data_IF_891203123452
#
_entry.id   IF_891203123452
#
_cell.length_a   1.000
_cell.length_b   1.000
_cell.length_c   1.000
_cell.angle_alpha   90.00
_cell.angle_beta   90.00
_cell.angle_gamma   90.00
#
_symmetry.space_group_name_H-M   'P 1'
#
loop_
_entity.id
_entity.type
_entity.pdbx_description
1 polymer ?
#
# COMPACT_ATOMS: atom_id res chain seq x y z
N UNK A 1 -14.57 -13.63 -27.69
CA UNK A 1 -14.18 -12.89 -26.53
C UNK A 1 -14.26 -14.08 -25.91
N UNK A 2 -13.05 -14.03 -24.65
CA UNK A 2 -13.22 -15.85 -23.75
C UNK A 2 -13.92 -14.34 -22.45
N UNK A 3 -14.88 -15.03 -21.86
CA UNK A 3 -15.66 -14.02 -20.65
C UNK A 3 -14.24 -14.18 -19.64
N UNK A 4 -13.60 -13.24 -19.90
CA UNK A 4 -12.95 -13.24 -18.26
C UNK A 4 -13.51 -12.74 -17.34
N UNK A 5 -13.38 -13.76 -16.05
CA UNK A 5 -14.30 -13.99 -15.36
C UNK A 5 -13.69 -13.01 -13.96
N UNK A 6 -13.58 -11.42 -14.23
CA UNK A 6 -12.83 -10.28 -13.18
C UNK A 6 -14.23 -9.71 -12.38
N UNK A 7 -13.75 -10.02 -11.35
CA UNK A 7 -14.07 -9.80 -9.99
C UNK A 7 -15.13 -8.19 -10.12
N UNK A 8 -15.03 -7.55 -11.33
CA UNK A 8 -15.85 -6.05 -11.53
C UNK A 8 -17.33 -6.29 -11.40
N UNK A 9 -18.15 -7.00 -11.42
CA UNK A 9 -19.24 -7.55 -10.89
C UNK A 9 -19.52 -7.83 -9.89
N UNK A 10 -20.54 -7.37 -8.79
CA UNK A 10 -21.21 -8.16 -7.78
C UNK A 10 -22.33 -8.49 -8.08
N UNK A 11 -22.47 -10.23 -8.42
CA UNK A 11 -24.18 -10.28 -8.08
C UNK A 11 -24.74 -10.11 -6.67
N UNK A 12 -26.06 -9.71 -7.03
CA UNK A 12 -26.75 -9.64 -5.84
C UNK A 12 -28.28 -10.02 -5.96
N UNK A 13 -28.18 -11.26 -4.93
CA UNK A 13 -30.01 -11.62 -4.79
C UNK A 13 -30.54 -10.99 -4.22
N UNK A 14 -31.69 -10.10 -4.62
CA UNK A 14 -32.39 -9.01 -4.08
C UNK A 14 -33.45 -10.32 -3.17
N UNK A 15 -33.29 -9.83 -1.81
CA UNK A 15 -34.11 -10.59 -0.60
C UNK A 15 -35.16 -10.17 -0.69
N UNK A 16 -35.98 -10.18 -1.38
CA UNK A 16 -37.45 -9.82 -1.60
C UNK A 16 -38.39 -10.63 -2.15
N UNK A 17 -37.82 -11.76 -3.12
CA UNK A 17 -38.35 -12.75 -3.31
C UNK A 17 -37.35 -14.09 -3.13
N UNK A 18 -37.96 -14.91 -2.23
CA UNK A 18 -37.08 -16.18 -2.04
C UNK A 18 -38.19 -17.42 -2.86
N UNK A 19 -38.36 -17.18 -4.14
CA UNK A 19 -38.77 -17.83 -4.90
C UNK A 19 -37.96 -18.81 -5.99
N UNK A 20 -38.46 -19.74 -6.87
CA UNK A 20 -37.48 -20.58 -7.60
C UNK A 20 -38.14 -19.19 -9.27
N UNK A 21 -37.15 -18.44 -9.65
CA UNK A 21 -37.21 -17.58 -10.68
C UNK A 21 -37.39 -15.89 -10.45
N UNK A 22 -36.46 -15.70 -8.96
CA UNK A 22 -36.20 -14.43 -8.80
C UNK A 22 -35.00 -13.83 -9.79
N UNK A 23 -35.05 -12.43 -10.46
CA UNK A 23 -34.03 -12.25 -11.30
C UNK A 23 -33.12 -11.58 -10.00
N UNK A 24 -31.69 -12.58 -10.95
CA UNK A 24 -30.46 -11.97 -10.93
C UNK A 24 -30.27 -11.02 -10.87
N UNK A 25 -29.73 -9.82 -10.39
CA UNK A 25 -29.70 -8.42 -10.33
C UNK A 25 -27.61 -8.31 -10.11
N UNK A 26 -27.39 -8.37 -11.25
CA UNK A 26 -26.30 -7.78 -11.83
C UNK A 26 -25.74 -6.19 -11.19
N UNK A 27 -24.94 -5.72 -10.36
CA UNK A 27 -24.16 -4.58 -10.42
C UNK A 27 -22.81 -4.18 -10.43
N UNK A 28 -22.02 -3.60 -11.19
CA UNK A 28 -20.75 -3.07 -11.33
C UNK A 28 -20.14 -2.39 -10.49
N UNK A 29 -19.16 -2.99 -9.82
CA UNK A 29 -18.30 -2.24 -8.82
C UNK A 29 -17.70 -1.31 -9.71
N UNK A 30 -17.32 0.19 -9.49
CA UNK A 30 -16.47 0.82 -9.66
C UNK A 30 -15.50 0.94 -9.46
N UNK A 31 -15.49 0.89 -7.84
CA UNK A 31 -14.05 0.74 -6.87
C UNK A 31 -13.21 -0.47 -7.56
N UNK A 32 -14.07 -1.60 -7.38
CA UNK A 32 -13.17 -3.18 -8.54
C UNK A 32 -12.85 -2.75 -9.36
N UNK A 33 -13.38 -1.87 -10.41
CA UNK A 33 -12.48 -1.66 -11.53
C UNK A 33 -11.55 -0.67 -11.39
N UNK A 34 -11.78 0.35 -10.97
CA UNK A 34 -10.56 1.31 -10.85
C UNK A 34 -9.11 0.24 -10.40
N UNK A 35 -9.40 -0.24 -9.16
CA UNK A 35 -8.22 -1.32 -8.63
C UNK A 35 -7.64 -1.96 -9.70
N UNK A 36 -7.92 -2.15 -10.82
CA UNK A 36 -7.60 -2.80 -12.00
C UNK A 36 -6.37 -1.87 -12.40
N UNK A 37 -6.26 -0.62 -12.84
CA UNK A 37 -5.21 0.12 -12.85
C UNK A 37 -4.17 0.29 -11.92
N UNK A 38 -4.58 -0.19 -10.65
CA UNK A 38 -3.30 -0.49 -9.44
C UNK A 38 -2.46 -2.23 -9.64
N UNK A 39 -3.63 -2.78 -10.41
CA UNK A 39 -2.60 -4.04 -10.53
C UNK A 39 -0.81 -4.62 -10.64
N UNK A 40 -0.40 -3.08 -11.50
CA UNK A 40 1.43 -2.92 -11.78
C UNK A 40 1.86 -3.01 -9.94
N UNK A 41 1.03 -1.95 -9.38
CA UNK A 41 1.37 -1.86 -8.08
C UNK A 41 1.59 -2.60 -7.28
N UNK A 42 0.34 -3.88 -7.37
CA UNK A 42 0.38 -4.74 -6.00
C UNK A 42 1.51 -5.95 -6.48
N UNK A 43 1.36 -5.85 -8.12
CA UNK A 43 2.51 -7.39 -8.73
C UNK A 43 3.48 -7.06 -8.18
N UNK A 44 4.64 -5.35 -8.25
CA UNK A 44 5.56 -5.18 -7.77
C UNK A 44 5.64 -5.17 -6.33
N UNK A 45 4.89 -5.03 -5.23
CA UNK A 45 4.89 -5.05 -4.01
C UNK A 45 5.26 -6.14 -3.51
N UNK A 46 4.60 -7.44 -4.19
CA UNK A 46 4.24 -8.54 -4.06
C UNK A 46 5.95 -9.01 -4.39
N UNK A 47 6.43 -8.59 -5.03
CA UNK A 47 8.04 -9.06 -5.68
C UNK A 47 8.64 -8.74 -4.52
N UNK A 48 8.69 -7.27 -4.25
CA UNK A 48 9.16 -6.78 -3.32
C UNK A 48 9.87 -7.55 -1.77
N UNK A 49 8.28 -7.57 -1.08
CA UNK A 49 8.21 -8.31 0.24
C UNK A 49 8.44 -9.96 0.01
N UNK A 50 8.47 -10.51 -1.32
CA UNK A 50 8.16 -12.06 -1.01
C UNK A 50 8.89 -12.57 -2.31
N UNK A 51 9.59 -11.59 -3.10
CA UNK A 51 10.31 -12.21 -4.18
C UNK A 51 9.15 -12.84 -5.68
N UNK A 52 10.53 -13.51 -6.29
CA UNK A 52 9.83 -13.74 -7.63
C UNK A 52 7.97 -14.66 -7.79
N UNK A 53 8.49 -15.55 -6.63
CA UNK A 53 7.67 -16.66 -6.13
C UNK A 53 5.91 -16.22 -6.05
N UNK A 54 6.30 -14.60 -4.90
CA UNK A 54 5.07 -13.81 -4.41
C UNK A 54 4.63 -13.15 -5.46
N UNK A 55 5.17 -12.34 -6.73
CA UNK A 55 4.88 -11.65 -7.54
C UNK A 55 4.28 -13.07 -8.58
N UNK A 56 4.56 -13.71 -9.33
CA UNK A 56 3.68 -14.48 -10.03
C UNK A 56 2.44 -15.39 -8.96
N UNK A 57 2.49 -15.74 -7.73
CA UNK A 57 1.07 -15.75 -7.18
C UNK A 57 0.44 -14.78 -7.02
N UNK A 58 0.28 -13.88 -6.90
CA UNK A 58 -0.20 -12.01 -6.93
C UNK A 58 -0.69 -12.03 -8.62
N UNK A 59 0.05 -12.18 -9.32
CA UNK A 59 -0.16 -12.03 -10.55
C UNK A 59 -1.22 -13.04 -11.01
N UNK A 60 -0.93 -14.29 -10.89
CA UNK A 60 -1.91 -15.20 -11.42
C UNK A 60 -3.10 -15.22 -10.65
N UNK A 61 -3.34 -14.79 -9.67
CA UNK A 61 -4.53 -14.70 -8.76
C UNK A 61 -5.25 -13.50 -9.10
N UNK A 62 -4.36 -12.55 -9.89
CA UNK A 62 -5.34 -11.26 -10.41
C UNK A 62 -5.69 -11.21 -11.36
N UNK A 63 -5.37 -12.58 -12.54
CA UNK A 63 -5.40 -12.54 -14.07
C UNK A 63 -6.48 -13.25 -14.42
N UNK A 64 -6.54 -14.36 -12.98
CA UNK A 64 -7.81 -15.19 -13.90
C UNK A 64 -8.89 -15.53 -13.00
N UNK A 65 -8.92 -14.11 -11.65
CA UNK A 65 -9.73 -13.73 -10.90
C UNK A 65 -10.15 -15.10 -9.96
N UNK A 66 -10.82 -16.40 -10.34
CA UNK A 66 -11.45 -17.33 -9.56
C UNK A 66 -10.68 -18.78 -9.78
N UNK A 67 -9.56 -18.73 -9.01
CA UNK A 67 -8.69 -20.01 -8.58
C UNK A 67 -8.78 -20.32 -7.24
N UNK A 68 -8.50 -21.94 -6.95
CA UNK A 68 -7.84 -22.57 -6.12
C UNK A 68 -6.66 -22.75 -5.67
N UNK A 69 -5.90 -22.42 -4.51
CA UNK A 69 -4.80 -23.18 -3.62
C UNK A 69 -4.26 -23.69 -4.73
N UNK A 70 -4.59 -25.19 -4.81
CA UNK A 70 -4.28 -26.13 -5.77
C UNK A 70 -3.51 -25.98 -7.19
N UNK A 71 -4.77 -25.00 -7.32
CA UNK A 71 -4.53 -24.63 -9.15
C UNK A 71 -3.15 -23.36 -9.36
N UNK A 72 -3.27 -22.73 -8.03
CA UNK A 72 -2.42 -21.63 -8.13
C UNK A 72 -1.03 -21.90 -7.84
N UNK A 73 -0.81 -22.78 -6.98
CA UNK A 73 0.64 -23.43 -6.27
C UNK A 73 1.31 -24.41 -7.65
N UNK A 74 -0.16 -24.92 -8.68
CA UNK A 74 0.28 -25.69 -9.64
C UNK A 74 1.02 -24.88 -10.71
N UNK A 75 0.45 -24.07 -11.40
CA UNK A 75 0.54 -23.06 -11.98
C UNK A 75 1.96 -22.54 -11.93
N UNK A 76 1.83 -21.70 -10.63
CA UNK A 76 3.17 -21.11 -10.32
C UNK A 76 4.67 -22.03 -10.77
N UNK A 77 4.76 -23.20 -9.79
CA UNK A 77 5.34 -24.04 -9.80
C UNK A 77 6.05 -24.52 -11.53
N UNK A 78 5.30 -24.68 -12.23
CA UNK A 78 5.18 -24.92 -13.65
C UNK A 78 5.65 -23.90 -14.05
N UNK A 79 5.41 -22.27 -14.00
CA UNK A 79 6.38 -21.21 -14.38
C UNK A 79 7.44 -20.94 -13.72
N UNK A 80 7.80 -21.42 -12.57
CA UNK A 80 9.12 -21.33 -12.30
C UNK A 80 10.16 -22.20 -12.82
N UNK A 81 9.74 -23.60 -12.71
CA UNK A 81 10.65 -24.56 -13.39
C UNK A 81 11.14 -24.16 -15.14
N UNK A 82 9.72 -23.45 -15.91
CA UNK A 82 10.20 -23.34 -16.97
C UNK A 82 10.65 -21.82 -17.12
N UNK A 83 10.95 -20.63 -16.06
CA UNK A 83 11.90 -19.80 -16.31
C UNK A 83 13.16 -19.70 -15.31
N UNK A 84 13.89 -21.13 -14.82
CA UNK A 84 14.80 -21.66 -14.53
C UNK A 84 15.18 -22.05 -15.77
N UNK A 85 14.68 -22.62 -16.32
CA UNK A 85 15.69 -23.35 -17.62
C UNK A 85 15.39 -22.63 -19.22
N UNK A 86 15.32 -21.13 -18.78
CA UNK A 86 15.40 -20.54 -19.89
C UNK A 86 16.33 -19.43 -19.70
N UNK A 87 17.03 -19.60 -18.70
CA UNK A 87 18.19 -18.69 -18.72
C UNK A 87 19.53 -19.16 -18.65
N UNK A 88 19.54 -20.25 -19.30
CA UNK A 88 20.81 -21.21 -19.32
C UNK A 88 20.62 -21.88 -21.03
N UNK A 89 20.29 -22.03 -21.79
CA UNK A 89 20.63 -22.44 -23.30
C UNK A 89 21.02 -21.04 -24.26
N UNK A 90 22.44 -20.97 -24.41
CA UNK A 90 22.90 -20.57 -25.71
C UNK A 90 22.71 -21.58 -26.49
N UNK A 91 22.54 -21.54 -27.45
CA UNK A 91 21.98 -22.59 -28.74
C UNK A 91 22.91 -22.68 -29.24
N UNK A 92 23.20 -24.39 -29.01
CA UNK A 92 23.88 -24.49 -29.59
C UNK A 92 22.96 -26.15 -30.65
N UNK A 93 22.81 -26.47 -31.66
CA UNK A 93 22.30 -27.23 -32.07
C UNK A 93 23.71 -28.34 -32.80
N UNK A 94 23.23 -29.90 -32.91
CA UNK A 94 23.76 -31.26 -33.02
C UNK A 94 23.55 -32.03 -32.23
N UNK A 95 23.67 -33.38 -31.95
CA UNK A 95 23.22 -33.85 -33.04
C UNK A 95 22.60 -35.46 -32.29
N UNK A 96 22.26 -36.42 -32.69
CA UNK A 96 21.67 -37.72 -32.13
C UNK A 96 22.59 -38.33 -31.65
N UNK A 97 22.05 -39.23 -30.15
CA UNK A 97 22.83 -40.69 -29.15
C UNK A 97 21.28 -40.80 -28.13
N UNK A 98 20.70 -42.09 -28.22
CA UNK A 98 19.90 -42.54 -27.79
C UNK A 98 20.97 -43.81 -26.22
N UNK A 99 20.66 -43.15 -25.38
CA UNK A 99 20.64 -43.91 -24.13
C UNK A 99 19.51 -43.73 -22.53
N UNK A 100 19.05 -44.57 -22.29
CA UNK A 100 18.26 -44.48 -21.08
C UNK A 100 18.80 -43.59 -20.10
N UNK A 101 18.35 -42.80 -19.03
CA UNK A 101 18.17 -42.71 -17.48
C UNK A 101 16.80 -42.07 -17.16
N UNK A 102 16.24 -43.14 -16.25
CA UNK A 102 15.08 -43.21 -15.97
C UNK A 102 15.52 -41.88 -14.29
N UNK A 103 14.63 -40.73 -15.15
CA UNK A 103 14.33 -40.02 -13.67
C UNK A 103 12.70 -40.25 -13.79
N UNK A 104 12.06 -41.05 -12.76
CA UNK A 104 11.13 -41.20 -12.48
C UNK A 104 11.04 -39.76 -12.27
N UNK A 105 9.51 -38.79 -12.73
CA UNK A 105 8.88 -38.30 -12.67
C UNK A 105 8.05 -38.70 -11.92
N UNK A 106 8.26 -37.81 -10.12
CA UNK A 106 7.26 -38.23 -9.42
C UNK A 106 5.77 -37.90 -9.88
N UNK A 107 4.70 -38.65 -10.24
CA UNK A 107 3.78 -38.06 -10.59
C UNK A 107 3.25 -37.89 -9.11
N UNK A 108 3.38 -36.80 -9.31
CA UNK A 108 2.21 -35.88 -7.93
C UNK A 108 0.99 -36.96 -7.89
N UNK A 109 0.88 -37.55 -6.71
CA UNK A 109 -0.45 -37.95 -7.26
C UNK A 109 -1.35 -36.86 -6.90
N UNK A 110 -2.37 -36.95 -7.54
CA UNK A 110 -3.22 -35.86 -7.57
C UNK A 110 -4.34 -36.66 -6.54
N UNK A 111 -3.93 -36.58 -5.08
CA UNK A 111 -4.95 -36.44 -4.41
C UNK A 111 -6.27 -35.34 -4.87
N UNK A 112 -7.00 -35.60 -4.62
CA UNK A 112 -7.85 -34.42 -4.89
C UNK A 112 -7.76 -33.53 -4.00
N UNK A 113 -7.17 -32.64 -4.07
CA UNK A 113 -6.53 -31.25 -2.59
C UNK A 113 -8.74 -30.93 -2.78
N UNK A 114 -9.03 -31.12 -1.67
CA UNK A 114 -10.28 -30.95 -0.41
C UNK A 114 -9.83 -28.97 -1.06
N UNK A 115 -9.95 -28.58 -1.50
CA UNK A 115 -9.98 -27.08 -1.73
C UNK A 115 -10.96 -26.82 -2.92
N UNK A 116 -11.80 -28.00 -3.58
CA UNK A 116 -12.88 -27.80 -4.59
C UNK A 116 -13.83 -26.39 -3.73
N UNK A 117 -14.06 -25.11 -4.30
CA UNK A 117 -15.20 -24.23 -3.83
C UNK A 117 -14.57 -23.25 -2.84
N UNK A 118 -13.09 -23.76 -2.49
CA UNK A 118 -12.37 -22.86 -1.86
C UNK A 118 -11.23 -22.09 -2.96
N UNK A 119 -11.82 -20.53 -3.41
CA UNK A 119 -11.11 -19.99 -3.99
C UNK A 119 -10.12 -18.27 -3.19
N UNK A 120 -9.14 -18.97 -3.78
CA UNK A 120 -7.79 -17.77 -3.57
C UNK A 120 -8.44 -16.42 -4.13
N UNK A 121 -8.43 -15.29 -2.85
CA UNK A 121 -8.91 -14.17 -3.34
C UNK A 121 -7.41 -13.03 -2.66
N UNK A 122 -6.85 -12.36 -3.80
CA UNK A 122 -6.27 -11.16 -3.05
C UNK A 122 -7.16 -10.44 -1.88
N UNK A 123 -6.61 -9.91 -0.98
CA UNK A 123 -6.77 -9.08 -0.23
C UNK A 123 -6.03 -7.21 -0.34
N UNK A 124 -6.76 -6.88 -1.32
CA UNK A 124 -6.27 -5.15 -1.51
C UNK A 124 -5.97 -4.87 -0.61
N UNK A 125 -7.26 -4.81 0.91
CA UNK A 125 -6.78 -3.97 1.47
C UNK A 125 -5.68 -3.88 2.44
N UNK A 126 -5.17 -5.11 2.77
CA UNK A 126 -4.12 -5.16 3.03
C UNK A 126 -2.82 -4.58 2.05
N UNK A 127 -2.69 -4.74 0.65
CA UNK A 127 -1.87 -3.81 0.33
C UNK A 127 -2.41 -1.85 0.12
N UNK A 128 -3.41 -1.55 0.36
CA UNK A 128 -3.68 -0.25 1.16
C UNK A 128 -3.37 -0.01 2.20
N UNK A 129 -3.60 -0.99 3.27
CA UNK A 129 -2.57 -0.78 4.67
C UNK A 129 -1.20 -0.85 4.37
N UNK A 130 -0.30 -1.40 3.53
CA UNK A 130 1.02 -1.52 3.17
C UNK A 130 1.31 -0.26 2.76
N UNK A 131 0.77 0.22 1.82
CA UNK A 131 1.03 1.82 1.04
C UNK A 131 0.68 3.00 2.19
N UNK A 132 -0.24 3.09 2.99
CA UNK A 132 -0.27 4.00 3.79
C UNK A 132 0.87 4.26 4.97
N UNK A 133 1.04 2.69 5.23
CA UNK A 133 2.41 2.62 6.26
C UNK A 133 3.65 3.27 5.73
N UNK A 134 3.89 2.94 4.32
CA UNK A 134 5.22 2.94 3.79
C UNK A 134 5.20 4.81 3.47
N UNK A 135 3.92 4.73 3.60
CA UNK A 135 3.63 6.52 2.52
C UNK A 135 4.10 7.32 4.01
N UNK A 136 3.36 7.04 5.26
CA UNK A 136 4.08 7.59 6.77
C UNK A 136 5.39 7.36 6.87
N UNK A 137 5.89 6.27 6.91
CA UNK A 137 7.36 6.07 7.17
C UNK A 137 7.93 6.79 6.57
N UNK A 138 8.00 6.85 5.32
CA UNK A 138 8.71 7.92 4.33
C UNK A 138 8.68 9.47 4.60
N UNK A 139 7.72 9.79 5.09
CA UNK A 139 7.21 10.99 5.18
C UNK A 139 8.26 11.25 6.41
N UNK A 140 8.41 10.48 7.49
CA UNK A 140 8.78 10.53 8.75
C UNK A 140 9.88 10.28 8.75
N UNK A 141 10.65 9.84 7.70
CA UNK A 141 12.33 9.60 7.66
C UNK A 141 12.36 10.85 6.68
N UNK A 142 12.06 11.26 5.44
CA UNK A 142 12.56 12.24 4.98
C UNK A 142 12.62 13.92 5.75
N UNK A 143 11.35 13.97 7.03
CA UNK A 143 11.65 14.96 7.43
C UNK A 143 12.54 15.10 9.18
N UNK A 144 12.43 13.68 9.91
CA UNK A 144 13.36 13.67 11.09
C UNK A 144 14.56 13.10 10.61
N UNK A 145 14.65 11.39 10.40
CA UNK A 145 15.89 10.67 10.17
C UNK A 145 15.60 9.04 9.82
N UNK A 146 16.22 8.39 9.75
CA UNK A 146 15.68 6.88 9.30
C UNK A 146 15.70 6.30 10.59
N UNK A 147 16.16 6.66 11.84
CA UNK A 147 15.84 5.79 13.02
C UNK A 147 14.49 5.98 13.66
N UNK A 148 13.70 7.75 13.21
CA UNK A 148 12.45 8.05 13.63
C UNK A 148 11.21 7.17 12.82
N UNK A 149 11.94 7.21 11.17
CA UNK A 149 10.91 6.02 10.52
C UNK A 149 10.78 4.98 11.28
N UNK A 150 12.13 4.40 11.48
CA UNK A 150 11.87 3.09 11.57
C UNK A 150 11.46 2.91 13.37
N UNK A 151 11.21 4.02 13.92
CA UNK A 151 10.40 4.19 15.30
C UNK A 151 8.73 3.78 14.82
N UNK A 152 8.67 4.65 13.92
CA UNK A 152 7.04 4.55 13.61
C UNK A 152 6.62 3.51 13.17
N UNK A 153 7.47 2.80 11.62
CA UNK A 153 7.35 1.83 11.41
C UNK A 153 7.27 0.70 11.89
N UNK A 154 8.12 0.27 13.41
CA UNK A 154 7.63 -0.29 14.40
C UNK A 154 6.42 -0.04 15.31
N UNK A 155 5.65 1.25 15.32
CA UNK A 155 4.41 1.26 16.23
C UNK A 155 3.47 0.74 14.81
N UNK A 156 3.43 1.20 13.76
CA UNK A 156 2.31 1.02 12.96
C UNK A 156 2.44 -0.64 12.80
N UNK A 157 3.43 -1.53 12.68
CA UNK A 157 3.71 -3.04 12.49
C UNK A 157 2.54 -3.37 13.63
N UNK A 158 3.06 -2.95 15.17
CA UNK A 158 2.23 -3.47 16.28
C UNK A 158 1.39 -3.34 15.96
N UNK A 159 0.50 -2.22 15.40
CA UNK A 159 -1.07 -1.87 15.47
C UNK A 159 -1.58 -2.38 14.29
N UNK A 160 -1.03 -3.27 13.58
CA UNK A 160 -1.82 -3.83 12.21
C UNK A 160 -2.51 -4.93 12.59
N UNK A 161 -2.90 -5.68 13.75
CA UNK A 161 -3.62 -6.37 13.78
C UNK A 161 -5.29 -5.90 14.91
N UNK A 162 -4.98 -4.88 15.80
CA UNK A 162 -5.69 -4.06 16.32
C UNK A 162 -6.05 -2.65 15.51
N UNK A 163 -5.85 -2.29 14.52
CA UNK A 163 -6.18 -1.01 14.04
C UNK A 163 -7.06 -1.21 12.42
N UNK A 164 -7.76 -0.85 12.79
CA UNK A 164 -9.22 -0.78 11.66
C UNK A 164 -8.57 -0.12 10.37
N UNK A 165 -8.80 0.09 9.35
CA UNK A 165 -8.43 1.04 8.36
C UNK A 165 -8.59 2.24 7.94
N UNK A 166 -9.57 2.28 8.72
CA UNK A 166 -10.44 3.54 8.63
C UNK A 166 -10.35 4.29 10.29
N UNK A 167 -9.65 3.74 11.39
CA UNK A 167 -10.02 4.15 12.43
C UNK A 167 -9.07 5.08 12.11
N UNK A 168 -9.69 6.92 13.11
CA UNK A 168 -8.65 8.01 13.20
C UNK A 168 -7.48 7.90 14.03
N UNK A 169 -6.45 6.86 14.69
CA UNK A 169 -5.98 6.83 15.23
C UNK A 169 -5.47 5.02 15.59
N UNK A 170 -4.59 5.38 15.88
CA UNK A 170 -3.83 3.93 16.23
C UNK A 170 -3.88 3.62 17.64
N UNK A 171 -4.37 1.82 18.57
CA UNK A 171 -4.01 1.95 20.01
C UNK A 171 -3.20 2.28 20.30
N UNK A 172 -2.75 3.30 21.75
CA UNK A 172 -2.06 3.82 22.62
C UNK A 172 -0.87 2.33 22.71
N UNK A 173 0.45 2.83 22.36
CA UNK A 173 1.61 2.01 22.90
C UNK A 173 2.57 2.24 23.63
N UNK A 174 2.66 1.69 24.57
CA UNK A 174 3.66 2.19 25.52
C UNK A 174 5.38 2.05 25.50
N UNK A 175 5.98 3.30 25.37
CA UNK A 175 7.57 3.39 25.09
C UNK A 175 8.16 1.81 25.76
N UNK A 176 8.31 1.33 26.49
CA UNK A 176 8.39 -0.12 26.86
C UNK A 176 8.19 -1.45 25.88
N UNK A 177 6.94 -1.25 25.00
CA UNK A 177 6.71 -2.33 24.21
C UNK A 177 7.33 -1.55 22.69
N UNK A 178 7.41 -0.53 22.50
CA UNK A 178 7.90 0.00 21.03
C UNK A 178 9.67 -0.28 21.64
N UNK A 179 10.01 -0.57 22.68
CA UNK A 179 11.87 -0.11 22.73
C UNK A 179 11.74 -1.84 22.40
N UNK A 180 11.01 -2.60 23.03
CA UNK A 180 11.72 -4.23 22.91
C UNK A 180 10.87 -4.91 21.69
N UNK A 181 10.13 -4.39 20.74
CA UNK A 181 9.38 -4.71 19.87
C UNK A 181 10.78 -4.11 18.38
N UNK A 182 11.46 -2.90 18.57
CA UNK A 182 12.64 -2.23 17.70
C UNK A 182 13.64 -4.01 16.96
N UNK A 183 13.55 -4.12 15.79
CA UNK A 183 14.64 -4.68 15.16
C UNK A 183 16.27 -4.71 15.61
N UNK A 184 16.57 -5.89 16.07
CA UNK A 184 18.25 -5.89 16.96
C UNK A 184 19.29 -4.97 16.23
N UNK A 185 19.20 -4.56 15.12
CA UNK A 185 20.09 -3.88 14.43
C UNK A 185 19.73 -2.48 14.45
N UNK A 186 19.12 -1.79 15.48
CA UNK A 186 18.95 -0.55 16.42
C UNK A 186 18.97 -0.97 17.44
N UNK A 187 20.14 -1.35 18.20
CA UNK A 187 20.29 -1.00 19.48
C UNK A 187 20.54 0.33 20.33
N UNK A 188 19.76 0.89 20.50
CA UNK A 188 19.70 2.23 20.79
C UNK A 188 19.07 2.21 22.34
N UNK A 189 19.85 3.27 23.57
CA UNK A 189 19.11 2.97 24.77
C UNK A 189 18.26 4.17 25.12
N UNK A 190 17.68 3.03 26.18
CA UNK A 190 16.27 3.84 26.31
C UNK A 190 16.33 5.72 26.79
N UNK A 191 17.10 5.90 27.00
CA UNK A 191 17.18 7.44 26.91
C UNK A 191 17.19 7.96 25.77
N UNK A 192 18.13 7.53 24.63
CA UNK A 192 17.62 7.82 22.91
C UNK A 192 16.18 7.91 22.35
N UNK A 193 15.57 6.90 22.88
CA UNK A 193 14.57 6.85 22.55
C UNK A 193 13.61 7.52 22.80
N UNK A 194 13.22 7.84 24.22
CA UNK A 194 12.59 8.88 24.89
C UNK A 194 12.71 9.92 24.51
N UNK A 195 14.29 10.48 24.17
CA UNK A 195 14.34 11.45 23.45
C UNK A 195 14.09 11.45 21.71
N UNK A 196 13.88 10.78 21.30
CA UNK A 196 13.28 10.61 19.61
C UNK A 196 11.37 10.66 19.70
N UNK A 197 11.30 10.05 20.95
CA UNK A 197 9.40 10.00 20.62
C UNK A 197 8.81 11.19 21.51
N UNK A 198 9.70 12.28 22.11
CA UNK A 198 9.71 13.57 22.18
C UNK A 198 9.75 14.27 21.17
N UNK A 199 10.59 13.77 20.25
CA UNK A 199 10.47 15.28 19.08
C UNK A 199 9.26 14.66 17.99
N UNK A 200 9.57 12.99 18.24
CA UNK A 200 7.48 13.09 17.18
C UNK A 200 6.70 13.72 17.65
N UNK A 201 6.65 13.87 19.01
CA UNK A 201 5.19 14.43 19.35
C UNK A 201 5.01 15.62 19.35
N UNK A 202 6.40 16.58 19.71
CA UNK A 202 6.26 17.73 19.22
C UNK A 202 6.64 18.33 17.70
N UNK A 203 6.15 17.44 17.00
CA UNK A 203 6.50 18.14 15.70
C UNK A 203 5.46 18.45 15.22
N UNK A 204 4.91 19.51 14.80
CA UNK A 204 4.13 20.29 13.61
C UNK A 204 3.20 19.55 12.37
N UNK A 205 3.58 18.35 12.28
CA UNK A 205 3.12 17.83 11.18
C UNK A 205 1.67 16.73 12.32
N UNK A 206 2.05 16.31 13.66
CA UNK A 206 1.72 15.85 14.69
C UNK A 206 1.48 13.92 13.99
N UNK A 207 2.04 13.54 13.42
CA UNK A 207 2.43 12.27 12.95
C UNK A 207 2.04 11.17 14.08
N UNK A 208 2.45 11.59 15.04
CA UNK A 208 2.44 10.94 16.76
C UNK A 208 1.98 11.71 17.77
N UNK A 209 1.04 11.37 18.35
CA UNK A 209 0.47 12.16 19.47
C UNK A 209 0.87 11.31 21.34
N UNK A 210 0.62 11.79 22.15
CA UNK A 210 0.77 11.41 23.41
C UNK A 210 -0.52 11.15 24.13
N UNK A 211 -0.95 10.20 24.17
CA UNK A 211 -2.38 9.72 25.08
C UNK A 211 -2.02 9.65 26.96
N UNK A 212 -1.01 9.47 27.10
CA UNK A 212 -0.78 9.45 28.90
C UNK A 212 0.67 8.71 29.03
N UNK A 213 1.03 8.85 30.15
CA UNK A 213 2.23 8.95 31.05
C UNK A 213 2.49 7.42 31.68
N UNK A 214 1.85 6.52 31.39
CA UNK A 214 1.65 5.15 32.18
C UNK A 214 3.21 4.48 31.27
N UNK A 215 3.54 3.60 31.84
CA UNK A 215 5.07 2.69 31.18
C UNK A 215 6.02 3.65 30.31
N UNK A 216 6.16 5.32 30.83
CA UNK A 216 6.98 5.51 30.09
C UNK A 216 6.64 6.44 29.07
N UNK A 217 5.47 6.93 29.21
CA UNK A 217 4.42 7.46 27.94
C UNK A 217 3.64 6.35 27.03
N UNK A 218 2.61 7.02 26.88
CA UNK A 218 1.72 6.22 25.65
C UNK A 218 1.52 6.75 25.01
N UNK A 219 1.62 6.15 23.80
CA UNK A 219 2.30 6.86 22.05
C UNK A 219 1.12 6.06 20.65
N UNK A 220 0.92 7.04 20.34
CA UNK A 220 -0.31 6.70 19.12
C UNK A 220 0.25 7.18 17.95
N UNK A 221 -0.21 6.64 16.64
CA UNK A 221 -0.06 7.39 15.80
C UNK A 221 -1.33 7.89 14.98
N UNK A 222 -1.76 8.90 14.20
CA UNK A 222 -2.64 9.96 13.76
C UNK A 222 -2.96 9.48 12.66
N UNK A 223 -3.40 8.63 12.11
CA UNK A 223 -3.48 8.44 10.79
C UNK A 223 -4.42 9.29 9.92
N UNK A 224 -5.36 9.57 10.01
CA UNK A 224 -5.88 10.57 9.92
C UNK A 224 -4.93 12.18 9.51
N UNK A 225 -4.74 12.35 10.40
CA UNK A 225 -3.79 13.64 10.27
C UNK A 225 -2.48 13.30 9.24
N UNK A 226 -2.17 12.03 8.99
CA UNK A 226 -0.76 11.35 8.58
C UNK A 226 -1.14 11.97 6.84
N UNK A 227 -2.44 11.19 7.10
CA UNK A 227 -3.46 10.89 5.35
C UNK A 227 -3.38 12.79 5.18
N UNK A 228 -3.93 13.85 5.43
CA UNK A 228 -4.36 15.05 5.28
C UNK A 228 -3.04 15.44 4.93
N UNK A 229 -2.06 15.64 5.69
CA UNK A 229 -0.60 15.93 5.53
C UNK A 229 0.26 15.66 4.80
N UNK A 230 -0.08 14.24 3.71
CA UNK A 230 0.68 14.01 2.89
C UNK A 230 0.04 14.33 1.93
N UNK A 231 -1.67 14.33 1.52
CA UNK A 231 -2.27 15.43 0.39
C UNK A 231 -1.71 16.25 0.42
N UNK A 232 -1.97 16.72 1.47
CA UNK A 232 -1.12 18.78 1.28
C UNK A 232 0.04 18.40 0.67
N UNK A 233 1.05 17.52 1.20
CA UNK A 233 2.22 18.13 0.86
C UNK A 233 1.91 17.62 -1.43
N UNK A 234 1.39 16.57 -1.18
CA UNK A 234 1.10 15.99 -2.68
C UNK A 234 0.20 17.62 -3.75
N UNK A 235 -0.54 17.66 -3.15
CA UNK A 235 -0.69 18.86 -3.77
C UNK A 235 0.00 20.21 -3.57
N UNK A 236 0.85 21.00 -2.77
CA UNK A 236 1.65 21.62 -3.00
C UNK A 236 2.79 21.42 -3.43
N UNK A 237 2.83 19.83 -4.28
CA UNK A 237 4.21 19.80 -4.87
C UNK A 237 3.34 19.70 -6.60
N UNK A 238 2.25 18.94 -6.70
CA UNK A 238 1.50 19.58 -7.98
C UNK A 238 0.92 20.65 -8.28
N UNK A 239 1.18 21.64 -7.48
CA UNK A 239 0.85 22.87 -7.81
C UNK A 239 2.22 23.84 -8.20
N UNK A 240 3.28 23.45 -7.19
CA UNK A 240 4.93 24.16 -7.63
C UNK A 240 5.02 23.38 -8.97
N UNK A 241 4.88 22.30 -9.56
CA UNK A 241 5.50 21.54 -10.63
C UNK A 241 4.44 22.38 -11.61
N UNK A 242 3.23 22.51 -11.46
CA UNK A 242 2.59 23.85 -12.63
C UNK A 242 2.45 25.42 -12.41
N UNK A 243 2.94 25.82 -11.37
CA UNK A 243 3.63 26.77 -11.04
C UNK A 243 4.80 27.41 -11.57
N UNK A 244 5.24 27.68 -12.62
CA UNK A 244 6.64 28.00 -13.72
C UNK A 244 7.09 29.55 -12.80
N UNK A 245 6.19 30.36 -11.86
CA UNK A 245 6.07 31.32 -11.52
C UNK A 245 5.94 32.11 -10.28
N UNK A 246 7.26 31.93 -9.35
CA UNK A 246 7.82 32.43 -8.19
C UNK A 246 6.59 33.56 -7.32
N UNK A 247 5.87 34.17 -8.18
CA UNK A 247 4.41 34.95 -7.77
C UNK A 247 3.63 34.50 -7.84
N UNK A 248 2.73 33.13 -7.92
CA UNK A 248 1.99 32.22 -7.83
C UNK A 248 2.08 31.86 -6.57
N UNK A 249 3.39 31.19 -5.95
CA UNK A 249 3.45 30.32 -4.80
C UNK A 249 3.07 30.96 -3.60
N UNK A 250 3.15 32.39 -3.02
CA UNK A 250 2.90 33.48 -2.61
C UNK A 250 1.47 33.34 -2.63
N UNK A 251 0.59 33.18 -3.26
CA UNK A 251 -0.86 33.39 -3.42
C UNK A 251 -1.57 32.33 -3.57
N UNK A 252 -0.98 31.12 -3.91
CA UNK A 252 -1.85 29.87 -3.90
C UNK A 252 -1.47 29.49 -2.08
N UNK A 253 -0.66 29.37 -1.65
CA UNK A 253 0.14 29.37 0.17
C UNK A 253 -0.71 30.13 0.82
N UNK A 254 -0.90 31.38 0.39
CA UNK A 254 -2.19 32.16 1.07
C UNK A 254 -3.26 31.38 1.06
N UNK A 255 -3.76 31.28 -0.04
CA UNK A 255 -5.35 30.56 -0.10
C UNK A 255 -4.88 28.76 0.43
N UNK A 256 -4.25 28.20 0.52
CA UNK A 256 -4.30 26.78 1.33
C UNK A 256 -3.65 27.53 3.28
N UNK A 257 -2.95 28.26 3.16
CA UNK A 257 -3.68 29.00 4.96
C UNK A 257 -4.76 29.56 5.02
N UNK A 258 -5.61 29.81 4.04
CA UNK A 258 -7.03 30.27 4.37
C UNK A 258 -8.20 28.93 4.61
N UNK A 259 -7.80 27.97 4.04
CA UNK A 259 -8.19 26.62 3.75
C UNK A 259 -8.01 25.79 4.97
N UNK A 260 -6.89 26.32 5.99
CA UNK A 260 -6.37 24.98 6.76
C UNK A 260 -6.74 26.19 8.14
N UNK A 261 -7.32 27.25 8.03
CA UNK A 261 -7.91 28.59 9.43
C UNK A 261 -9.52 28.45 8.63
N UNK A 262 -9.74 27.83 8.10
CA UNK A 262 -11.53 27.35 8.26
C UNK A 262 -12.49 28.98 7.58
N UNK A 263 -11.18 29.76 7.71
CA UNK A 263 -11.93 31.63 7.59
C UNK A 263 -12.14 31.96 6.06
N UNK A 264 -12.92 31.88 5.46
CA UNK A 264 -13.41 32.34 4.17
C UNK A 264 -13.49 33.86 4.13
N UNK A 265 -11.93 34.21 4.23
CA UNK A 265 -11.62 36.17 4.13
C UNK A 265 -11.39 36.17 2.89
N UNK A 266 -11.89 36.98 2.33
CA UNK A 266 -11.97 37.37 1.01
C UNK A 266 -10.59 38.19 0.82
N UNK A 267 -9.38 37.38 0.48
CA UNK A 267 -7.97 38.07 0.07
C UNK A 267 -8.23 39.23 -0.93
N UNK A 268 -8.81 39.72 -0.51
CA UNK A 268 -8.74 41.20 -1.73
C UNK A 268 -6.87 41.44 -1.69
N UNK A 269 -6.20 40.65 -1.91
CA UNK A 269 -4.60 40.43 -2.32
C UNK A 269 -4.30 41.11 -3.74
N UNK A 270 -4.58 42.31 -3.69
CA UNK A 270 -3.43 43.18 -4.52
C UNK A 270 -3.42 42.66 -6.04
N UNK A 271 -4.63 42.75 -6.50
CA UNK A 271 -4.10 42.79 -8.51
C UNK A 271 -3.04 44.26 -9.08
N UNK A 272 -2.98 44.95 -8.28
CA UNK A 272 -2.87 46.10 -8.14
C UNK A 272 -1.10 45.83 -9.29
N UNK A 273 -0.16 45.04 -8.50
CA UNK A 273 1.07 45.12 -8.67
C UNK A 273 1.40 44.03 -10.10
N UNK A 274 0.38 43.62 -10.55
CA UNK A 274 0.74 43.21 -11.90
C UNK A 274 0.94 43.51 -13.42
N UNK A 275 0.17 44.70 -13.11
CA UNK A 275 -0.15 45.19 -14.11
C UNK A 275 1.03 46.77 -14.63
N UNK A 276 2.22 46.62 -13.68
CA UNK A 276 3.56 47.23 -14.10
C UNK A 276 4.38 46.72 -14.96
N UNK A 277 4.36 45.22 -14.53
CA UNK A 277 5.41 44.21 -15.31
C UNK A 277 5.03 43.70 -16.65
N UNK A 278 3.86 44.10 -17.56
CA UNK A 278 3.46 43.88 -18.87
C UNK A 278 2.81 45.15 -19.36
N UNK A 279 3.64 46.71 -18.76
CA UNK A 279 4.12 47.70 -19.54
C UNK A 279 5.68 47.88 -19.61
N UNK A 280 6.67 47.16 -19.40
CA UNK A 280 8.28 47.52 -19.55
C UNK A 280 8.73 45.93 -19.78
N UNK A 281 8.51 45.29 -21.49
CA UNK A 281 8.83 44.13 -21.73
C UNK A 281 8.66 44.17 -23.08
#
# INVERSE_FOLDING_TARGET
>A
MRPTHHWTCTVLVSSGRRGPGSPVEYRASCERVLRVLRYPRYIYTAKTLYGDTGELIVEEVLQRGHMTLSNTVKTVADRLTHNMEGRGKRRRSSDDSEEQRGGKKAKMDSESCGDEGIYCLVNFERFHQHFRDQAIISAVASKLDQTSGEMVRTMLRMSKVTTTQTAADTQPLSANEIFRSLPPNYSISRPILDQYLSLLVDDQMEFVGKSGDSGGGMYLVNLQRALANLARATLESAVQERSVCLCLSELVCVHLLCLAHGGYITCRVSFIHCQVWLAVG
#
